data_IF_049049751691
#
_entry.id   IF_049049751691
#
_cell.length_a   1.000
_cell.length_b   1.000
_cell.length_c   1.000
_cell.angle_alpha   90.00
_cell.angle_beta   90.00
_cell.angle_gamma   90.00
#
_symmetry.space_group_name_H-M   'P 1'
#
loop_
_entity.id
_entity.type
_entity.pdbx_description
1 polymer ?
#
# COMPACT_ATOMS: atom_id res chain seq x y z
N UNK A 1 28.40 -0.48 28.45
CA UNK A 1 27.52 -0.88 29.66
C UNK A 1 26.57 -2.74 29.40
N UNK A 2 26.62 -3.39 30.05
CA UNK A 2 26.06 -4.54 30.02
C UNK A 2 25.03 -4.80 30.53
N UNK A 3 23.91 -6.12 30.52
CA UNK A 3 22.66 -6.10 31.42
C UNK A 3 22.96 -6.43 32.88
N UNK A 4 24.54 -7.94 32.78
CA UNK A 4 25.11 -8.28 33.19
C UNK A 4 25.77 -7.27 34.47
N UNK A 5 26.16 -6.39 34.01
CA UNK A 5 26.57 -5.05 34.65
C UNK A 5 25.32 -4.47 35.85
N UNK A 6 24.58 -4.29 35.23
CA UNK A 6 23.44 -3.74 35.73
C UNK A 6 22.85 -4.55 36.72
N UNK A 7 22.68 -5.53 36.79
CA UNK A 7 22.17 -6.64 37.71
C UNK A 7 23.46 -6.69 38.76
N UNK A 8 24.52 -6.82 38.28
CA UNK A 8 25.80 -6.44 39.51
C UNK A 8 25.55 -5.55 40.30
N UNK A 9 25.17 -4.24 40.12
CA UNK A 9 25.22 -2.99 40.91
C UNK A 9 23.72 -2.84 41.18
N UNK A 10 23.05 -3.60 40.87
CA UNK A 10 21.71 -3.35 41.59
C UNK A 10 21.11 -4.62 42.71
N UNK A 11 22.53 -5.20 42.52
CA UNK A 11 22.25 -6.76 43.37
C UNK A 11 21.33 -7.20 43.08
N UNK A 12 21.38 -7.65 42.17
CA UNK A 12 19.81 -8.74 41.67
C UNK A 12 19.86 -9.77 40.40
N UNK A 13 19.49 -10.83 40.07
CA UNK A 13 19.71 -12.03 38.78
C UNK A 13 19.61 -11.00 38.02
N UNK A 14 20.47 -11.49 37.08
CA UNK A 14 20.23 -10.70 35.51
C UNK A 14 18.95 -11.04 35.19
N UNK A 15 17.97 -12.04 35.04
CA UNK A 15 16.75 -12.66 35.11
C UNK A 15 15.61 -11.23 35.56
N UNK A 16 16.02 -11.15 37.06
CA UNK A 16 15.35 -9.94 38.14
C UNK A 16 15.84 -8.68 37.05
N UNK A 17 16.65 -8.30 36.97
CA UNK A 17 17.42 -7.14 36.21
C UNK A 17 16.49 -7.06 34.77
N UNK A 18 16.32 -7.94 34.06
CA UNK A 18 15.68 -8.18 32.53
C UNK A 18 13.96 -7.50 32.74
N UNK A 19 13.79 -8.40 33.75
CA UNK A 19 12.08 -8.28 34.08
C UNK A 19 11.51 -7.04 34.25
N UNK A 20 12.75 -6.33 35.05
CA UNK A 20 12.49 -4.82 35.21
C UNK A 20 12.47 -4.16 34.44
N UNK A 21 13.49 -3.84 33.54
CA UNK A 21 13.69 -3.24 32.10
C UNK A 21 13.19 -3.27 31.16
N UNK A 22 12.52 -4.17 31.08
CA UNK A 22 11.24 -4.25 30.24
C UNK A 22 9.56 -4.75 30.30
N UNK A 23 9.50 -4.36 31.83
CA UNK A 23 8.24 -3.77 32.19
C UNK A 23 7.26 -5.02 32.46
N UNK A 24 8.31 -6.16 32.55
CA UNK A 24 7.75 -7.24 33.45
C UNK A 24 7.70 -8.06 34.59
N UNK A 25 8.22 -6.66 35.73
CA UNK A 25 8.36 -7.08 36.86
C UNK A 25 6.76 -7.45 37.71
N UNK A 26 5.60 -6.50 37.52
CA UNK A 26 4.51 -7.50 38.21
C UNK A 26 3.91 -8.57 37.70
N UNK A 27 4.29 -8.79 36.38
CA UNK A 27 3.92 -10.23 36.09
C UNK A 27 4.50 -11.40 36.74
N UNK A 28 6.08 -11.11 37.37
CA UNK A 28 6.75 -11.72 38.24
C UNK A 28 7.16 -11.32 39.47
N UNK A 29 5.81 -10.73 40.16
CA UNK A 29 5.72 -10.15 41.26
C UNK A 29 7.29 -9.49 41.82
N UNK A 30 7.92 -8.98 41.37
CA UNK A 30 9.17 -8.34 41.95
C UNK A 30 8.37 -7.17 42.60
N UNK A 31 8.92 -7.12 43.89
CA UNK A 31 8.92 -6.03 44.63
C UNK A 31 8.84 -4.45 44.19
N UNK A 32 8.28 -3.72 44.30
CA UNK A 32 8.58 -1.97 43.78
C UNK A 32 9.88 -1.42 44.58
N UNK A 33 10.07 -2.24 45.44
CA UNK A 33 11.67 -1.51 46.14
C UNK A 33 12.79 -1.97 45.19
N UNK A 34 12.73 -3.18 44.76
CA UNK A 34 13.83 -3.77 43.87
C UNK A 34 13.51 -3.47 42.22
N UNK A 35 11.87 -2.95 42.43
CA UNK A 35 11.93 -2.18 40.70
C UNK A 35 12.65 -0.92 40.80
N UNK A 36 12.25 -0.13 41.73
CA UNK A 36 13.62 1.34 41.89
C UNK A 36 14.43 1.00 41.83
N UNK A 37 15.22 0.19 42.60
CA UNK A 37 16.49 -0.26 42.71
C UNK A 37 17.34 -0.37 41.52
N UNK A 38 16.84 -1.54 40.57
CA UNK A 38 17.47 -1.48 38.85
C UNK A 38 17.38 -0.25 38.46
N UNK A 39 15.72 0.45 38.69
CA UNK A 39 15.76 1.90 37.09
C UNK A 39 16.38 2.91 37.82
N UNK A 40 16.64 2.63 39.07
CA UNK A 40 18.27 3.85 39.69
C UNK A 40 19.46 3.81 38.88
N UNK A 41 20.06 1.91 39.22
CA UNK A 41 20.76 1.83 38.39
C UNK A 41 20.90 2.46 36.51
N UNK A 42 19.83 1.54 36.12
CA UNK A 42 19.88 2.31 34.37
C UNK A 42 20.13 3.18 34.42
N UNK A 43 18.69 4.11 35.36
CA UNK A 43 18.89 5.78 34.93
C UNK A 43 20.73 6.66 35.32
N UNK A 44 20.96 6.22 36.17
CA UNK A 44 22.39 6.64 36.29
C UNK A 44 23.39 6.46 35.77
N UNK A 45 23.39 5.42 34.78
CA UNK A 45 24.51 5.17 34.35
C UNK A 45 23.82 5.30 32.83
N UNK A 46 22.37 5.40 32.36
CA UNK A 46 21.82 6.22 31.06
C UNK A 46 22.51 4.27 30.18
N UNK A 47 21.23 3.05 30.70
CA UNK A 47 21.49 1.89 30.31
C UNK A 47 20.61 2.33 29.28
N UNK A 48 20.57 1.53 27.94
CA UNK A 48 19.99 1.53 26.97
C UNK A 48 19.71 -0.47 26.44
N UNK A 49 18.61 -0.70 26.62
CA UNK A 49 18.91 -2.34 26.26
C UNK A 49 19.15 -2.25 24.56
N UNK A 50 20.30 -3.08 24.43
CA UNK A 50 20.58 -3.83 22.61
C UNK A 50 19.49 -4.47 22.30
N UNK A 51 18.93 -3.87 21.59
CA UNK A 51 17.58 -4.13 20.62
C UNK A 51 18.13 -5.45 19.88
N UNK A 52 19.45 -5.17 19.03
CA UNK A 52 20.28 -6.31 18.54
C UNK A 52 20.39 -7.76 19.40
N UNK A 53 21.15 -7.37 20.60
CA UNK A 53 21.01 -8.18 21.74
C UNK A 53 19.67 -9.06 21.96
N UNK A 54 18.88 -8.14 21.96
CA UNK A 54 17.59 -8.95 22.39
C UNK A 54 16.95 -9.54 21.13
N UNK A 55 16.80 -9.15 20.07
CA UNK A 55 16.09 -9.79 18.98
C UNK A 55 16.88 -11.18 18.51
N UNK A 56 18.45 -11.18 18.55
CA UNK A 56 19.34 -12.20 18.65
C UNK A 56 18.95 -13.48 20.04
N UNK A 57 18.39 -12.84 21.27
CA UNK A 57 17.83 -14.00 22.16
C UNK A 57 16.59 -14.05 21.62
N UNK A 58 15.63 -13.66 21.22
CA UNK A 58 14.41 -13.96 20.97
C UNK A 58 13.87 -14.38 19.66
N UNK A 59 14.97 -14.92 18.56
CA UNK A 59 14.39 -15.37 17.50
C UNK A 59 14.27 -14.52 16.47
N UNK A 60 13.30 -12.83 16.88
CA UNK A 60 12.83 -12.28 16.02
C UNK A 60 13.18 -10.93 16.11
N UNK A 61 13.36 -10.18 14.63
CA UNK A 61 14.02 -9.02 14.91
C UNK A 61 12.75 -7.48 15.60
N UNK A 62 11.80 -8.63 15.53
CA UNK A 62 10.23 -7.36 15.68
C UNK A 62 10.18 -6.29 14.36
N UNK A 63 10.48 -6.66 13.12
CA UNK A 63 10.92 -5.75 11.80
C UNK A 63 10.07 -6.35 10.52
N UNK A 64 9.43 -5.40 10.30
CA UNK A 64 8.59 -5.75 8.88
C UNK A 64 8.99 -4.94 7.95
N UNK A 65 9.41 -5.37 6.56
CA UNK A 65 9.40 -4.85 5.99
C UNK A 65 8.33 -4.47 4.86
N UNK A 66 8.63 -3.14 3.85
CA UNK A 66 7.55 -2.88 3.03
C UNK A 66 7.97 -2.12 1.62
N UNK A 67 7.87 -2.64 0.70
CA UNK A 67 8.26 -2.38 -0.89
C UNK A 67 6.94 -1.45 -1.33
N UNK A 68 7.13 -0.55 -1.59
CA UNK A 68 5.51 0.20 -2.40
C UNK A 68 6.40 0.83 -3.89
N UNK A 69 5.90 1.00 -4.93
CA UNK A 69 6.20 1.21 -5.92
C UNK A 69 6.49 3.23 -6.21
N UNK A 70 6.07 3.47 -5.31
CA UNK A 70 6.34 5.39 -5.39
C UNK A 70 5.47 5.92 -3.97
N UNK A 71 7.53 6.32 -3.30
CA UNK A 71 6.61 7.22 -2.41
C UNK A 71 5.99 8.39 -2.37
N UNK A 72 5.41 9.50 -3.94
CA UNK A 72 5.14 10.30 -3.72
C UNK A 72 3.59 10.00 -4.27
N UNK A 73 2.98 8.92 -4.61
CA UNK A 73 1.92 8.24 -4.66
C UNK A 73 1.23 8.18 -3.60
N UNK A 74 -0.09 9.22 -3.39
CA UNK A 74 -0.66 9.77 -2.40
C UNK A 74 -1.34 8.23 -1.61
N UNK A 75 -1.60 7.66 -2.33
CA UNK A 75 -2.50 6.13 -1.84
C UNK A 75 -1.12 4.83 -1.02
N UNK A 76 -0.14 5.09 -1.68
CA UNK A 76 1.08 4.20 -1.27
C UNK A 76 1.55 4.98 0.28
N UNK A 77 1.83 6.37 0.24
CA UNK A 77 2.21 7.22 1.30
C UNK A 77 0.89 6.87 2.59
N UNK A 78 -0.13 7.04 2.12
CA UNK A 78 -1.35 7.34 3.34
C UNK A 78 -1.19 5.53 3.80
N UNK A 79 -1.08 4.13 3.15
CA UNK A 79 -1.33 3.04 3.36
C UNK A 79 0.20 2.72 4.33
N UNK A 80 1.36 3.46 3.75
CA UNK A 80 2.23 3.08 4.82
C UNK A 80 2.51 3.83 5.67
N UNK A 81 1.73 5.22 6.35
CA UNK A 81 1.71 5.87 7.16
C UNK A 81 0.53 4.68 8.06
N UNK A 82 -0.28 3.95 7.57
CA UNK A 82 -1.18 3.02 8.47
C UNK A 82 -0.74 2.32 8.91
N UNK A 83 0.02 1.35 8.17
CA UNK A 83 0.72 0.36 8.38
C UNK A 83 1.75 0.93 9.83
N UNK A 84 2.80 1.43 9.60
CA UNK A 84 3.77 1.80 10.26
C UNK A 84 3.38 2.17 11.94
N UNK A 85 2.03 3.05 11.80
CA UNK A 85 1.29 3.59 13.20
C UNK A 85 0.68 2.16 13.54
N UNK A 86 0.21 1.06 13.05
CA UNK A 86 -0.44 -0.10 13.35
C UNK A 86 0.70 -1.18 13.98
N UNK A 87 1.42 -1.02 12.73
CA UNK A 87 2.98 -2.16 13.68
C UNK A 87 3.58 -2.00 14.78
N UNK A 88 3.77 -0.51 14.72
CA UNK A 88 4.42 0.11 15.98
C UNK A 88 3.38 -0.33 17.21
N UNK A 89 2.19 0.27 16.97
CA UNK A 89 1.57 -0.42 18.35
C UNK A 89 1.81 -1.96 18.23
N UNK A 90 1.58 -2.39 17.56
CA UNK A 90 1.59 -4.02 18.05
C UNK A 90 3.32 -4.17 18.78
N UNK A 91 3.95 -3.32 18.41
CA UNK A 91 5.50 -3.62 18.94
C UNK A 91 6.79 -3.71 17.58
N UNK A 92 6.48 -3.75 16.44
CA UNK A 92 7.07 -3.75 15.42
C UNK A 92 7.38 -2.30 14.75
N UNK A 93 8.82 -2.91 13.99
CA UNK A 93 9.14 -1.26 13.54
C UNK A 93 9.06 -1.58 11.99
N UNK A 94 8.22 -0.73 11.10
CA UNK A 94 8.38 -1.03 9.64
C UNK A 94 9.82 -0.28 9.07
N UNK A 95 9.96 -1.15 8.17
CA UNK A 95 10.91 -0.39 7.23
C UNK A 95 9.92 -0.22 5.62
N UNK A 96 10.62 1.22 5.27
CA UNK A 96 9.74 1.34 4.12
C UNK A 96 10.70 1.17 2.69
N UNK A 97 10.64 0.75 1.78
CA UNK A 97 11.39 0.70 0.86
C UNK A 97 10.33 1.54 -0.50
N UNK A 98 11.21 2.05 -1.29
CA UNK A 98 10.51 1.89 -2.68
C UNK A 98 11.25 1.44 -3.80
N UNK A 99 10.64 1.13 -4.39
CA UNK A 99 11.08 0.10 -5.75
C UNK A 99 10.84 1.08 -7.51
N UNK A 100 11.02 1.90 -7.16
CA UNK A 100 10.34 3.36 -8.26
C UNK A 100 9.63 2.24 -9.34
N UNK A 101 8.85 1.44 -9.14
CA UNK A 101 7.57 0.75 -10.07
C UNK A 101 8.68 -0.35 -10.93
N UNK A 102 9.65 -0.06 -10.64
CA UNK A 102 11.09 -1.21 -11.28
C UNK A 102 11.43 -2.36 -10.41
N UNK A 103 11.32 -3.60 -11.60
CA UNK A 103 11.96 -5.13 -11.14
C UNK A 103 13.04 -5.05 -10.47
N UNK A 104 14.14 -4.73 -11.10
CA UNK A 104 15.18 -4.53 -10.55
C UNK A 104 15.47 -4.15 -9.44
N UNK A 105 15.16 -2.73 -9.14
CA UNK A 105 15.34 -1.85 -8.18
C UNK A 105 14.55 -2.37 -7.12
N UNK A 106 13.16 -3.26 -6.94
CA UNK A 106 12.59 -3.79 -6.31
C UNK A 106 13.53 -5.06 -5.44
N UNK A 107 13.59 -5.86 -6.45
CA UNK A 107 14.96 -6.85 -5.85
C UNK A 107 15.96 -6.64 -5.10
N UNK A 108 16.46 -5.28 -5.47
CA UNK A 108 18.10 -5.38 -4.68
C UNK A 108 17.47 -4.54 -3.44
N UNK A 109 16.10 -3.79 -3.18
CA UNK A 109 15.60 -3.11 -1.74
C UNK A 109 15.15 -4.40 -1.31
N UNK A 110 14.24 -5.48 -1.76
CA UNK A 110 14.40 -6.81 -0.92
C UNK A 110 15.24 -7.42 -0.42
N UNK A 111 16.19 -7.50 -0.79
CA UNK A 111 17.45 -8.10 -0.51
C UNK A 111 17.99 -7.43 0.59
N UNK A 112 18.17 -5.62 0.10
CA UNK A 112 18.64 -5.25 1.38
C UNK A 112 17.55 -5.20 2.71
N UNK A 113 16.42 -5.41 2.67
CA UNK A 113 15.11 -5.64 3.63
C UNK A 113 15.81 -7.26 4.94
N UNK A 114 15.58 -8.23 3.70
CA UNK A 114 16.46 -9.66 3.96
C UNK A 114 17.58 -9.55 4.70
N UNK A 115 18.39 -8.72 4.46
CA UNK A 115 19.89 -8.56 5.38
C UNK A 115 19.46 -8.03 6.36
N UNK A 116 18.45 -7.18 7.18
CA UNK A 116 18.20 -7.05 8.05
C UNK A 116 17.33 -7.83 8.75
N UNK A 117 17.05 -8.75 8.37
CA UNK A 117 16.02 -10.27 9.19
C UNK A 117 14.90 -9.46 9.52
N UNK A 118 13.88 -9.18 8.41
CA UNK A 118 12.97 -8.73 8.60
C UNK A 118 12.41 -10.15 9.09
N UNK A 119 11.05 -9.84 9.98
CA UNK A 119 10.33 -10.94 10.16
C UNK A 119 9.11 -11.18 9.31
N UNK A 120 8.80 -10.36 8.40
CA UNK A 120 8.13 -10.83 6.95
C UNK A 120 8.29 -9.58 6.20
N UNK A 121 7.63 -9.72 5.26
CA UNK A 121 7.57 -8.87 4.19
C UNK A 121 6.16 -8.60 3.29
N UNK A 122 6.13 -7.29 3.29
CA UNK A 122 4.81 -6.69 2.71
C UNK A 122 5.16 -6.00 1.12
N UNK A 123 4.55 -6.53 0.38
CA UNK A 123 5.04 -5.55 -1.09
C UNK A 123 3.86 -5.42 -2.18
N UNK A 124 3.81 -4.23 -2.79
CA UNK A 124 3.00 -3.70 -3.47
C UNK A 124 3.71 -4.19 -5.00
N UNK A 125 3.69 -5.14 -5.75
CA UNK A 125 5.07 -5.73 -6.71
C UNK A 125 4.82 -5.33 -8.37
N UNK A 126 5.96 -4.88 -8.30
CA UNK A 126 6.49 -4.85 -10.02
C UNK A 126 6.57 -6.16 -10.66
N UNK A 127 7.01 -6.66 -10.47
CA UNK A 127 7.37 -8.53 -10.63
C UNK A 127 6.54 -8.50 -11.38
N UNK A 128 6.32 -9.76 -12.49
CA UNK A 128 5.56 -11.04 -12.80
C UNK A 128 5.25 -11.85 -11.58
N UNK A 129 3.82 -12.21 -12.25
CA UNK A 129 3.20 -13.08 -11.31
C UNK A 129 4.11 -14.27 -11.27
N UNK A 130 4.71 -14.95 -12.10
CA UNK A 130 5.27 -15.94 -12.97
C UNK A 130 6.50 -15.66 -12.04
N UNK A 131 7.23 -14.67 -11.68
CA UNK A 131 8.95 -14.34 -11.23
C UNK A 131 8.99 -15.18 -10.05
N UNK A 132 10.06 -16.24 -9.77
CA UNK A 132 10.19 -17.13 -8.71
C UNK A 132 10.55 -16.72 -7.16
N UNK A 133 11.28 -14.99 -7.72
CA UNK A 133 11.77 -14.63 -6.29
C UNK A 133 11.10 -14.66 -5.36
N UNK A 134 9.87 -13.67 -5.09
CA UNK A 134 9.59 -14.39 -3.74
C UNK A 134 8.84 -15.46 -3.46
N UNK A 135 8.53 -16.62 -4.21
CA UNK A 135 8.49 -17.72 -3.40
C UNK A 135 9.71 -18.12 -3.31
N UNK A 136 11.52 -18.06 -3.51
CA UNK A 136 12.63 -18.40 -3.21
C UNK A 136 12.22 -17.71 -1.63
N UNK A 137 11.98 -16.40 -1.55
CA UNK A 137 11.84 -15.45 -0.29
C UNK A 137 11.10 -16.28 0.74
N UNK A 138 9.96 -16.74 0.61
CA UNK A 138 9.02 -17.55 1.18
C UNK A 138 9.52 -18.95 1.82
N UNK A 139 10.12 -19.45 0.82
CA UNK A 139 10.44 -20.86 0.97
C UNK A 139 11.84 -21.21 2.05
N UNK A 140 12.53 -20.06 2.42
CA UNK A 140 13.35 -19.26 2.78
C UNK A 140 13.34 -19.25 4.19
N UNK A 141 12.21 -18.35 4.51
CA UNK A 141 10.94 -18.78 5.93
C UNK A 141 10.67 -17.07 6.17
N UNK A 142 11.00 -16.43 5.40
CA UNK A 142 10.48 -15.14 5.29
C UNK A 142 9.15 -14.92 4.71
N UNK A 143 7.91 -14.82 5.38
CA UNK A 143 6.43 -14.74 5.20
C UNK A 143 6.47 -13.18 3.77
N UNK A 144 6.27 -13.53 2.66
CA UNK A 144 5.71 -12.45 1.80
C UNK A 144 4.04 -12.25 1.56
N UNK A 145 3.79 -10.92 1.78
CA UNK A 145 2.24 -10.37 1.92
C UNK A 145 1.84 -9.58 0.38
N UNK A 146 1.14 -10.16 -0.35
CA UNK A 146 0.69 -9.04 -1.44
C UNK A 146 0.24 -8.18 -1.23
N UNK A 147 0.52 -6.54 -1.49
CA UNK A 147 -0.50 -5.78 -1.09
C UNK A 147 -0.71 -5.21 -2.27
N UNK A 148 -2.26 -4.51 -2.53
CA UNK A 148 -2.54 -3.67 -3.60
C UNK A 148 -2.65 -4.24 -5.24
N UNK A 149 -1.15 -5.04 -5.19
CA UNK A 149 -1.47 -5.57 -6.50
C UNK A 149 -1.12 -7.35 -6.10
N UNK A 150 -2.36 -7.77 -6.95
CA UNK A 150 -2.39 -9.54 -6.89
C UNK A 150 -1.09 -10.24 -6.99
N UNK A 151 -0.68 -11.20 -6.18
CA UNK A 151 0.52 -12.21 -6.27
C UNK A 151 -0.30 -13.56 -6.49
N UNK A 152 0.39 -14.93 -7.19
CA UNK A 152 -0.04 -16.02 -6.96
C UNK A 152 -0.74 -16.66 -5.46
N UNK A 153 -2.06 -16.86 -5.72
CA UNK A 153 -2.57 -17.03 -4.71
C UNK A 153 -2.82 -18.23 -3.63
N UNK A 154 -2.09 -19.43 -4.58
CA UNK A 154 -1.77 -20.50 -3.92
C UNK A 154 -0.26 -20.64 -2.94
N UNK A 155 0.35 -19.54 -3.19
CA UNK A 155 1.44 -19.29 -2.55
C UNK A 155 1.81 -17.69 -1.38
N UNK A 156 0.82 -16.81 -2.03
CA UNK A 156 0.84 -15.78 -1.27
C UNK A 156 -0.50 -15.52 -0.59
N UNK A 157 -0.05 -14.79 0.78
CA UNK A 157 -1.32 -14.17 0.94
C UNK A 157 -1.48 -12.56 0.51
N UNK A 158 -2.67 -11.87 -0.24
CA UNK A 158 -2.68 -10.39 -0.67
C UNK A 158 -4.14 -9.80 -0.06
N UNK A 159 -3.56 -8.79 -0.08
CA UNK A 159 -4.85 -8.08 0.26
C UNK A 159 -4.81 -6.90 -1.06
N UNK A 160 -5.80 -7.11 -1.91
CA UNK A 160 -6.40 -6.62 -2.86
C UNK A 160 -7.74 -5.71 -2.84
N UNK A 161 -7.77 -4.63 -3.73
CA UNK A 161 -9.08 -3.85 -3.84
C UNK A 161 -9.46 -4.46 -5.05
N UNK A 162 -11.39 -4.30 -4.78
CA UNK A 162 -11.74 -4.86 -6.37
C UNK A 162 -12.17 -3.89 -7.39
N UNK A 163 -11.37 -4.33 -8.23
CA UNK A 163 -10.70 -3.37 -9.16
C UNK A 163 -12.09 -3.41 -10.64
N UNK A 164 -12.32 -4.79 -11.08
CA UNK A 164 -12.95 -5.09 -12.18
C UNK A 164 -14.37 -4.34 -11.85
N UNK A 165 -15.32 -4.64 -11.06
CA UNK A 165 -16.55 -4.51 -10.10
C UNK A 165 -16.33 -2.89 -10.15
N UNK A 166 -15.64 -2.21 -9.29
CA UNK A 166 -15.24 -0.68 -9.33
C UNK A 166 -15.40 0.02 -10.35
N UNK A 167 -14.61 -0.36 -11.91
CA UNK A 167 -14.16 0.35 -12.84
C UNK A 167 -15.65 -0.09 -13.67
N UNK A 168 -16.36 -1.21 -13.49
CA UNK A 168 -17.59 -1.49 -14.21
C UNK A 168 -18.74 -0.33 -13.54
N UNK A 169 -18.95 -0.36 -12.24
CA UNK A 169 -20.13 0.74 -11.61
C UNK A 169 -19.37 1.97 -12.08
N UNK A 170 -18.26 2.67 -11.91
CA UNK A 170 -17.58 3.86 -12.09
C UNK A 170 -17.84 4.48 -13.46
N UNK A 171 -17.67 3.11 -14.34
CA UNK A 171 -17.94 3.83 -15.84
C UNK A 171 -19.54 3.71 -15.99
N UNK A 172 -20.38 3.24 -15.36
CA UNK A 172 -21.58 2.86 -15.46
C UNK A 172 -22.15 4.05 -15.20
N UNK A 173 -21.43 4.73 -13.86
CA UNK A 173 -21.81 6.27 -13.12
C UNK A 173 -22.05 7.64 -14.57
N UNK A 174 -20.70 7.39 -15.29
CA UNK A 174 -20.62 7.88 -16.05
C UNK A 174 -21.72 7.98 -17.44
N UNK A 175 -22.10 6.41 -17.82
CA UNK A 175 -22.71 6.18 -19.19
C UNK A 175 -24.31 7.04 -19.01
N UNK A 176 -24.43 8.25 -19.10
CA UNK A 176 -25.98 9.34 -18.99
C UNK A 176 -26.10 9.16 -20.46
N UNK A 177 -27.44 9.43 -21.09
CA UNK A 177 -28.34 9.02 -22.54
C UNK A 177 -27.51 10.13 -23.64
N UNK A 178 -26.82 11.14 -23.12
CA UNK A 178 -26.14 12.26 -23.84
C UNK A 178 -24.27 12.09 -24.23
N UNK A 179 -23.61 10.57 -23.37
CA UNK A 179 -22.74 10.40 -23.84
C UNK A 179 -22.72 9.58 -25.31
N UNK A 180 -21.97 10.05 -26.17
CA UNK A 180 -21.38 9.57 -27.41
C UNK A 180 -19.69 9.03 -27.09
N UNK A 181 -18.64 9.51 -26.54
CA UNK A 181 -17.75 8.83 -26.48
C UNK A 181 -16.90 8.61 -24.96
N UNK A 182 -16.07 7.91 -24.59
CA UNK A 182 -16.03 8.03 -23.10
C UNK A 182 -14.29 7.76 -23.53
N UNK A 183 -13.40 8.45 -22.65
CA UNK A 183 -11.93 7.42 -22.80
C UNK A 183 -11.89 6.92 -21.48
N UNK A 184 -10.91 6.15 -21.47
CA UNK A 184 -9.96 5.55 -20.34
C UNK A 184 -8.82 5.70 -20.23
N UNK A 185 -7.61 6.93 -19.28
CA UNK A 185 -6.64 7.09 -19.01
C UNK A 185 -6.33 6.10 -18.37
N UNK A 186 -5.51 5.41 -18.99
CA UNK A 186 -4.85 3.71 -18.37
C UNK A 186 -3.29 4.06 -17.53
N UNK A 187 -2.16 3.43 -17.39
CA UNK A 187 -1.06 2.90 -17.06
C UNK A 187 -0.62 1.79 -16.80
N UNK A 188 0.47 0.98 -17.40
CA UNK A 188 0.85 -0.31 -17.21
C UNK A 188 0.14 -1.74 -17.89
N UNK A 189 -0.13 -1.41 -18.85
CA UNK A 189 -1.64 -1.90 -19.68
C UNK A 189 -1.19 -3.51 -19.13
N UNK A 190 -0.12 -4.08 -18.95
CA UNK A 190 0.29 -5.38 -18.38
C UNK A 190 0.08 -6.13 -16.83
N UNK A 191 -0.35 -4.99 -16.33
CA UNK A 191 -0.20 -5.13 -14.97
C UNK A 191 -1.84 -5.37 -14.37
N UNK A 192 -2.18 -6.41 -13.68
CA UNK A 192 -3.27 -6.99 -13.16
C UNK A 192 -4.20 -6.09 -12.82
N UNK A 193 -4.04 -5.08 -11.89
CA UNK A 193 -5.07 -4.11 -11.89
C UNK A 193 -5.48 -3.16 -13.18
N UNK A 194 -4.66 -2.83 -13.97
CA UNK A 194 -5.16 -2.16 -15.12
C UNK A 194 -6.02 -3.26 -15.93
N UNK A 195 -5.60 -4.13 -15.94
CA UNK A 195 -6.29 -5.30 -17.25
C UNK A 195 -7.52 -5.57 -16.24
N UNK A 196 -7.84 -5.36 -15.03
CA UNK A 196 -8.93 -5.45 -14.15
C UNK A 196 -9.58 -4.19 -14.65
N UNK A 197 -9.25 -2.85 -14.20
CA UNK A 197 -10.23 -1.75 -14.56
C UNK A 197 -10.36 -1.48 -16.23
N UNK A 198 -10.04 -1.61 -17.18
CA UNK A 198 -10.23 -1.59 -18.45
C UNK A 198 -11.23 -2.99 -18.93
N UNK A 199 -11.36 -4.02 -18.39
CA UNK A 199 -12.36 -5.01 -18.23
C UNK A 199 -13.87 -4.18 -17.81
N UNK A 200 -13.74 -4.04 -16.80
CA UNK A 200 -14.77 -3.43 -15.96
C UNK A 200 -15.55 -1.90 -16.60
N UNK A 201 -14.31 -1.15 -17.43
CA UNK A 201 -14.93 0.08 -18.31
C UNK A 201 -15.68 -0.62 -19.38
N UNK A 202 -14.80 -1.52 -20.41
CA UNK A 202 -15.65 -2.49 -21.61
C UNK A 202 -16.75 -3.08 -21.30
N UNK A 203 -16.67 -3.56 -19.88
CA UNK A 203 -18.02 -4.66 -19.75
C UNK A 203 -19.29 -3.54 -19.65
N UNK A 204 -19.12 -2.42 -18.83
CA UNK A 204 -19.90 -1.41 -18.50
C UNK A 204 -20.57 -0.76 -19.86
N UNK A 205 -19.82 -0.20 -20.78
CA UNK A 205 -20.27 0.35 -22.32
C UNK A 205 -20.63 -0.73 -22.90
N UNK A 206 -20.58 -2.05 -22.86
CA UNK A 206 -21.22 -3.43 -23.88
C UNK A 206 -22.62 -3.36 -22.68
N UNK A 207 -22.80 -2.97 -21.81
CA UNK A 207 -24.28 -3.09 -21.42
C UNK A 207 -24.92 -2.03 -21.12
N UNK A 208 -24.52 -0.94 -21.86
CA UNK A 208 -25.19 0.30 -21.76
C UNK A 208 -26.67 0.15 -23.01
N UNK A 209 -26.49 -0.55 -24.21
CA UNK A 209 -26.75 -0.41 -25.15
C UNK A 209 -27.37 0.42 -25.91
N UNK A 210 -26.58 1.79 -25.38
CA UNK A 210 -26.84 2.69 -26.25
C UNK A 210 -25.02 2.93 -26.94
N UNK A 211 -24.64 2.91 -28.52
CA UNK A 211 -23.32 2.59 -28.79
C UNK A 211 -22.27 4.22 -28.54
N UNK A 212 -21.54 3.96 -27.97
CA UNK A 212 -20.64 4.66 -27.34
C UNK A 212 -19.29 4.49 -28.12
N UNK A 213 -18.57 5.32 -28.59
CA UNK A 213 -17.18 5.39 -29.18
C UNK A 213 -16.19 5.37 -28.04
N UNK A 214 -15.51 4.34 -27.81
CA UNK A 214 -14.46 4.56 -26.73
C UNK A 214 -13.18 4.63 -26.75
N UNK A 215 -12.19 5.55 -26.43
CA UNK A 215 -11.14 5.97 -26.58
C UNK A 215 -10.16 5.24 -25.52
N UNK A 216 -9.24 4.59 -25.78
CA UNK A 216 -8.14 4.03 -24.78
C UNK A 216 -6.43 4.50 -24.90
N UNK A 217 -6.01 5.54 -23.88
CA UNK A 217 -4.88 5.67 -23.73
C UNK A 217 -4.33 5.12 -22.69
N UNK A 218 -2.64 4.16 -23.38
CA UNK A 218 -1.93 3.56 -21.94
C UNK A 218 -0.67 4.47 -21.92
N UNK A 219 -0.09 4.97 -20.80
CA UNK A 219 1.35 5.42 -20.76
C UNK A 219 2.29 4.13 -19.63
N UNK A 220 2.99 4.47 -20.04
CA UNK A 220 4.42 3.50 -19.13
C UNK A 220 4.39 3.28 -17.65
N UNK A 221 3.93 4.38 -16.90
CA UNK A 221 4.05 4.66 -15.71
C UNK A 221 2.89 5.27 -15.29
N UNK A 222 2.62 5.18 -14.01
CA UNK A 222 1.73 5.74 -13.37
C UNK A 222 1.88 7.02 -12.79
N UNK A 223 2.37 8.19 -13.43
CA UNK A 223 2.20 9.48 -13.61
C UNK A 223 1.94 10.05 -13.85
N UNK A 224 1.86 11.31 -13.29
CA UNK A 224 0.79 12.71 -13.37
C UNK A 224 1.05 13.16 -15.29
N UNK A 225 2.30 13.11 -15.60
CA UNK A 225 2.86 13.48 -17.05
C UNK A 225 2.88 12.79 -17.93
N UNK A 226 2.26 11.11 -17.46
CA UNK A 226 1.62 10.32 -18.54
C UNK A 226 0.16 10.35 -18.76
N UNK A 227 -0.41 10.64 -17.98
CA UNK A 227 -1.95 11.09 -17.61
C UNK A 227 -2.45 12.45 -18.83
N UNK A 228 -1.01 14.00 -18.23
CA UNK A 228 -1.21 15.10 -19.09
C UNK A 228 -1.09 14.50 -20.55
N UNK A 229 0.24 14.27 -20.91
CA UNK A 229 0.37 13.42 -22.12
C UNK A 229 -0.73 12.87 -23.18
N UNK A 230 -1.42 12.32 -22.50
CA UNK A 230 -2.39 11.40 -23.14
C UNK A 230 -3.77 11.83 -23.70
N UNK A 231 -3.92 13.04 -22.70
CA UNK A 231 -4.91 13.88 -22.75
C UNK A 231 -4.48 15.08 -23.71
N UNK A 232 -3.29 15.56 -23.66
CA UNK A 232 -3.25 16.69 -24.75
C UNK A 232 -3.03 15.92 -26.41
N UNK A 233 -2.95 14.46 -26.27
CA UNK A 233 -3.19 13.71 -27.63
C UNK A 233 -4.74 13.99 -28.20
N UNK A 234 -4.99 14.02 -27.10
CA UNK A 234 -6.78 13.94 -27.36
C UNK A 234 -7.45 14.99 -27.80
N UNK A 235 -6.95 16.57 -27.33
CA UNK A 235 -7.35 17.91 -27.52
C UNK A 235 -6.54 17.98 -28.59
N UNK A 236 -4.94 17.52 -29.19
CA UNK A 236 -4.46 18.28 -30.69
C UNK A 236 -5.39 17.53 -31.70
N UNK A 237 -5.74 15.85 -31.80
CA UNK A 237 -5.78 15.61 -32.83
C UNK A 237 -7.60 15.94 -32.49
N UNK A 238 -8.72 16.67 -32.55
CA UNK A 238 -9.79 16.76 -32.39
C UNK A 238 -10.87 15.96 -31.73
N UNK A 239 -10.33 14.87 -30.74
CA UNK A 239 -10.83 13.74 -30.21
C UNK A 239 -11.09 13.64 -28.94
N UNK A 240 -11.31 14.49 -28.18
CA UNK A 240 -11.51 14.80 -26.83
C UNK A 240 -13.00 13.76 -26.74
N UNK A 241 -12.76 13.23 -25.47
CA UNK A 241 -14.61 12.43 -25.01
C UNK A 241 -15.41 13.15 -24.80
N UNK A 242 -16.59 13.06 -24.51
CA UNK A 242 -18.25 13.57 -23.48
C UNK A 242 -17.56 12.90 -21.90
N UNK A 243 -16.79 11.71 -22.08
CA UNK A 243 -16.39 11.47 -20.52
C UNK A 243 -15.13 10.96 -20.10
N UNK A 244 -14.48 11.16 -19.15
CA UNK A 244 -13.00 10.71 -18.77
C UNK A 244 -13.11 9.54 -17.30
N UNK A 245 -12.58 8.32 -17.55
CA UNK A 245 -12.32 7.81 -16.52
C UNK A 245 -10.79 7.49 -16.67
N UNK A 246 -10.30 7.99 -15.32
CA UNK A 246 -8.67 7.68 -14.91
C UNK A 246 -8.61 6.70 -14.13
N UNK A 247 -8.07 5.53 -14.45
CA UNK A 247 -7.42 4.47 -13.37
C UNK A 247 -6.68 4.79 -12.50
N UNK A 248 -6.06 5.81 -12.25
CA UNK A 248 -5.51 6.45 -10.70
C UNK A 248 -5.77 7.97 -10.95
N UNK A 249 -5.56 8.35 -9.43
CA UNK A 249 -5.78 9.70 -9.25
C UNK A 249 -4.33 10.11 -9.71
N UNK A 250 -3.59 10.01 -9.68
CA UNK A 250 -2.15 10.50 -10.63
C UNK A 250 -1.79 10.52 -11.98
N UNK A 251 -2.75 9.87 -12.41
CA UNK A 251 -2.97 10.18 -14.11
C UNK A 251 -3.91 10.98 -13.92
N UNK A 252 -4.79 11.06 -13.29
CA UNK A 252 -6.03 11.80 -13.10
C UNK A 252 -5.57 13.30 -12.91
N UNK A 253 -4.85 13.91 -11.89
CA UNK A 253 -3.88 14.97 -12.18
C UNK A 253 -3.04 15.69 -13.30
N UNK A 254 -2.68 14.38 -14.19
CA UNK A 254 -2.18 15.48 -15.87
C UNK A 254 -3.85 15.15 -16.28
N UNK A 255 -4.86 14.63 -16.29
CA UNK A 255 -6.27 15.24 -16.79
C UNK A 255 -6.64 16.63 -16.17
N UNK A 256 -6.59 16.48 -14.85
CA UNK A 256 -6.59 18.25 -14.45
C UNK A 256 -5.73 19.30 -15.07
N UNK A 257 -4.12 19.44 -14.96
CA UNK A 257 -3.66 19.93 -15.73
C UNK A 257 -3.99 20.53 -17.51
N UNK A 258 -4.42 19.66 -18.27
CA UNK A 258 -5.15 19.75 -19.61
C UNK A 258 -6.62 20.67 -19.11
N UNK A 259 -7.51 20.12 -18.44
CA UNK A 259 -8.45 20.68 -18.61
C UNK A 259 -8.64 22.18 -17.75
N UNK A 260 -7.93 22.04 -16.79
CA UNK A 260 -7.74 24.09 -15.95
C UNK A 260 -7.66 24.56 -17.43
N UNK A 261 -6.38 24.38 -18.28
CA UNK A 261 -5.97 25.28 -19.03
C UNK A 261 -7.15 25.19 -20.43
N UNK A 262 -8.48 24.70 -20.23
CA UNK A 262 -9.31 24.28 -21.40
C UNK A 262 -10.77 24.58 -20.34
N UNK A 263 -10.94 25.53 -19.91
CA UNK A 263 -12.24 25.53 -19.07
C UNK A 263 -13.91 24.77 -19.38
N UNK A 264 -14.07 25.30 -20.90
CA UNK A 264 -14.87 24.88 -21.90
C UNK A 264 -15.64 23.10 -21.52
N UNK A 265 -13.96 22.42 -21.96
CA UNK A 265 -13.37 20.90 -21.31
C UNK A 265 -14.09 20.82 -20.59
N UNK A 266 -13.32 21.12 -19.22
CA UNK A 266 -14.02 20.68 -17.62
C UNK A 266 -15.46 20.67 -17.76
N UNK A 267 -16.25 21.62 -17.83
CA UNK A 267 -17.53 21.91 -17.70
C UNK A 267 -18.27 21.06 -18.07
N UNK A 268 -18.10 21.26 -19.72
CA UNK A 268 -18.77 19.76 -20.59
C UNK A 268 -18.32 18.38 -20.34
N UNK A 269 -17.37 18.16 -19.94
CA UNK A 269 -16.76 16.46 -19.66
C UNK A 269 -17.22 16.00 -18.68
N UNK A 270 -17.80 14.65 -18.76
CA UNK A 270 -17.90 14.00 -17.38
C UNK A 270 -17.04 12.99 -16.78
N UNK A 271 -16.01 13.61 -15.52
CA UNK A 271 -15.34 12.73 -15.35
C UNK A 271 -15.33 12.10 -14.04
N UNK A 272 -14.65 10.96 -13.48
CA UNK A 272 -14.61 10.26 -12.94
C UNK A 272 -12.40 9.67 -12.81
N UNK A 273 -12.55 9.20 -11.52
CA UNK A 273 -11.37 8.77 -11.26
C UNK A 273 -11.09 7.13 -10.12
N UNK A 274 -10.25 6.37 -10.32
CA UNK A 274 -10.02 6.22 -9.22
C UNK A 274 -9.22 6.66 -7.93
N UNK A 275 -9.12 6.23 -7.25
CA UNK A 275 -8.40 6.77 -6.10
C UNK A 275 -9.40 8.39 -5.85
N UNK A 276 -8.75 9.33 -4.99
CA UNK A 276 -9.81 10.72 -4.06
C UNK A 276 -8.62 11.20 -3.47
N UNK A 277 -9.27 12.16 -3.65
CA UNK A 277 -8.25 13.30 -3.07
C UNK A 277 -9.02 14.51 -3.14
N UNK A 278 -9.36 15.03 -1.49
CA UNK A 278 -10.00 16.32 -1.19
C UNK A 278 -9.83 17.89 -2.04
N UNK A 279 -9.17 17.82 -2.84
CA UNK A 279 -9.01 18.78 -3.94
C UNK A 279 -10.09 18.87 -5.16
N UNK A 280 -10.70 17.65 -5.50
CA UNK A 280 -11.78 17.66 -5.68
C UNK A 280 -12.92 17.63 -5.40
N UNK A 281 -13.23 18.00 -4.52
CA UNK A 281 -14.76 18.84 -3.37
C UNK A 281 -14.42 20.46 -4.05
N UNK A 282 -13.39 20.95 -4.29
CA UNK A 282 -12.90 22.64 -4.46
C UNK A 282 -12.99 23.07 -6.18
N UNK A 283 -13.39 21.85 -7.34
CA UNK A 283 -13.27 21.82 -8.61
C UNK A 283 -14.94 22.26 -8.82
N UNK A 284 -14.91 23.00 -10.02
CA UNK A 284 -16.34 23.41 -10.76
C UNK A 284 -17.36 22.41 -11.39
N UNK A 285 -16.51 21.17 -11.93
CA UNK A 285 -16.95 20.06 -11.99
C UNK A 285 -17.08 19.22 -11.33
N UNK A 286 -18.32 18.46 -11.16
CA UNK A 286 -18.36 17.08 -10.33
C UNK A 286 -17.70 16.00 -10.96
N UNK A 287 -16.88 15.48 -9.83
CA UNK A 287 -15.99 14.47 -10.65
C UNK A 287 -16.26 13.53 -9.72
N UNK A 288 -16.38 12.28 -10.27
CA UNK A 288 -17.24 11.15 -9.06
C UNK A 288 -15.37 10.21 -9.15
N UNK A 289 -15.42 9.46 -7.75
CA UNK A 289 -14.39 8.91 -7.30
C UNK A 289 -14.09 7.99 -6.52
N UNK A 290 -13.67 6.66 -6.87
CA UNK A 290 -13.81 5.30 -6.37
C UNK A 290 -11.99 5.23 -5.02
N UNK A 291 -12.16 5.60 -4.31
CA UNK A 291 -11.15 5.45 -3.46
C UNK A 291 -10.93 4.08 -2.85
N UNK A 292 -10.06 3.63 -2.09
CA UNK A 292 -9.55 2.56 -1.48
C UNK A 292 -10.01 2.67 0.03
N UNK A 293 -10.45 1.48 0.93
CA UNK A 293 -10.59 2.02 2.07
C UNK A 293 -9.55 1.42 2.75
N UNK A 294 -8.31 2.32 2.79
CA UNK A 294 -6.91 2.25 3.33
C UNK A 294 -7.14 1.61 5.01
N UNK A 295 -7.40 1.89 5.63
CA UNK A 295 -7.51 1.44 6.98
C UNK A 295 -7.78 0.04 7.16
N UNK A 296 -8.95 -0.59 6.64
CA UNK A 296 -9.43 -1.93 6.55
C UNK A 296 -8.18 -2.84 5.82
N UNK A 297 -7.69 -2.50 4.56
CA UNK A 297 -6.56 -2.72 3.86
C UNK A 297 -5.00 -2.78 4.75
N UNK A 298 -4.69 -1.41 5.61
CA UNK A 298 -3.94 -2.00 6.24
C UNK A 298 -4.08 -2.53 7.51
N UNK A 299 -5.40 -2.76 8.36
CA UNK A 299 -5.49 -3.66 9.16
C UNK A 299 -5.34 -5.23 8.65
N UNK A 300 -6.08 -5.12 7.48
CA UNK A 300 -6.13 -6.59 6.98
C UNK A 300 -4.51 -7.51 6.56
N UNK A 301 -3.58 -6.32 5.99
CA UNK A 301 -2.25 -6.42 5.31
C UNK A 301 -1.34 -6.90 6.70
N UNK A 302 -1.64 -6.08 8.02
CA UNK A 302 -1.08 -6.28 9.04
C UNK A 302 -0.97 -7.63 9.95
N UNK A 303 -2.54 -7.87 9.85
CA UNK A 303 -3.02 -9.19 10.30
C UNK A 303 -2.12 -10.17 9.84
N UNK A 304 -2.37 -10.33 8.57
CA UNK A 304 -1.66 -11.68 7.78
C UNK A 304 -0.30 -11.99 8.20
N UNK A 305 0.44 -10.33 8.21
CA UNK A 305 1.73 -10.45 8.47
C UNK A 305 1.88 -10.81 9.83
N UNK A 306 1.42 -10.79 10.35
CA UNK A 306 1.58 -11.23 11.81
C UNK A 306 1.24 -12.84 12.30
N UNK A 307 0.11 -13.15 11.55
CA UNK A 307 0.02 -14.31 12.08
C UNK A 307 0.82 -15.80 11.22
N UNK A 308 1.49 -14.78 9.79
CA UNK A 308 2.22 -15.81 9.25
C UNK A 308 3.55 -15.57 10.05
N UNK A 309 4.14 -14.26 10.92
CA UNK A 309 5.08 -14.59 11.64
C UNK A 309 5.20 -15.41 13.16
N UNK A 310 3.61 -15.46 13.20
CA UNK A 310 3.29 -16.79 14.30
C UNK A 310 3.02 -17.84 13.90
N UNK A 311 3.38 -18.69 12.74
CA UNK A 311 3.35 -19.65 12.00
C UNK A 311 2.03 -20.04 11.13
N UNK A 312 1.27 -19.35 11.20
CA UNK A 312 -0.26 -19.26 10.41
C UNK A 312 -0.09 -18.96 9.43
N UNK A 313 0.75 -19.28 8.47
CA UNK A 313 0.66 -19.14 6.88
C UNK A 313 -0.08 -19.42 5.88
N UNK A 314 -1.24 -19.34 5.89
CA UNK A 314 -2.17 -20.14 5.02
C UNK A 314 -2.24 -19.20 3.57
N UNK A 315 -2.06 -19.23 2.73
CA UNK A 315 -2.27 -18.57 1.12
C UNK A 315 -3.78 -18.01 1.41
N UNK A 316 -4.01 -16.58 1.40
CA UNK A 316 -5.27 -16.27 1.07
C UNK A 316 -5.32 -14.59 0.73
N UNK A 317 -6.60 -14.88 -0.19
CA UNK A 317 -6.49 -13.12 -1.15
C UNK A 317 -8.05 -12.96 -0.18
N UNK A 318 -7.69 -11.76 0.47
CA UNK A 318 -8.58 -10.42 0.82
C UNK A 318 -8.92 -9.39 -0.26
N UNK A 319 -9.83 -9.49 -0.64
CA UNK A 319 -10.31 -8.75 -1.67
C UNK A 319 -11.32 -7.35 -0.47
N UNK A 320 -11.27 -6.24 -0.75
CA UNK A 320 -11.54 -5.47 0.10
C UNK A 320 -12.29 -4.80 -0.97
N UNK A 321 -13.54 -4.54 -0.88
CA UNK A 321 -14.57 -3.14 -1.56
C UNK A 321 -14.09 -1.70 -1.76
N UNK A 322 -14.53 -1.25 -2.67
CA UNK A 322 -14.76 -0.12 -2.98
C UNK A 322 -15.97 0.67 -2.90
N UNK A 323 -16.02 2.10 -2.75
CA UNK A 323 -17.21 2.64 -2.53
C UNK A 323 -17.04 4.12 -3.43
N UNK A 324 -18.23 3.97 -4.57
CA UNK A 324 -17.75 5.35 -5.09
C UNK A 324 -18.58 6.68 -4.21
N UNK A 325 -17.82 7.63 -4.53
CA UNK A 325 -17.80 8.81 -4.06
C UNK A 325 -18.72 9.61 -4.94
N UNK A 326 -19.94 9.73 -4.53
CA UNK A 326 -20.62 11.31 -6.39
C UNK A 326 -20.56 11.99 -5.49
N UNK A 327 -20.32 13.26 -6.44
CA UNK A 327 -20.05 14.97 -6.70
C UNK A 327 -21.16 15.38 -6.56
#
# INVERSE_FOLDING_TARGET
MTLDEIAKLAGVSRTTASYVINGKASKYRISEKTQQKVMAVVNEHNYRPDHAAQSLRAGSNRSLGLIIPDLENSSYAKLAKLLERDARKAGYQLIISCSDDDAETEIKVAETLLSRRIDALLVASALPAEHNYYRTVQANGVPVIGLDRAMDDEIFSCVISEDLGGAYELTQALLQEDIRSIGLVGAVPDLGISKEREQGFLSAIKHHGIPVKKLTAYGDHFSQDQGQSQVQQWIDNDSFPDAILATSYTLFEGVLDCLILNPSLMTTTKLATFGDNRLLDFLPSKIQSLPQQFELIAEHALKMALNAVNGCNKPCVEVVSRKIIRR
#
